data_IF_100340104992
#
_entry.id   IF_100340104992
#
_cell.length_a   1.000
_cell.length_b   1.000
_cell.length_c   1.000
_cell.angle_alpha   90.00
_cell.angle_beta   90.00
_cell.angle_gamma   90.00
#
_symmetry.space_group_name_H-M   'P 1'
#
loop_
_entity.id
_entity.type
_entity.pdbx_description
1 polymer ?
#
# COMPACT_ATOMS: atom_id res chain seq x y z
N UNK A 1 -36.42 -16.97 -9.17
CA UNK A 1 -37.16 -16.39 -8.50
C UNK A 1 -36.55 -14.69 -8.80
N UNK A 2 -37.24 -14.41 -10.22
CA UNK A 2 -36.59 -12.95 -10.73
C UNK A 2 -37.19 -11.84 -9.53
N UNK A 3 -38.28 -12.14 -8.70
CA UNK A 3 -39.13 -10.94 -8.08
C UNK A 3 -38.44 -10.99 -6.85
N UNK A 4 -37.44 -11.54 -6.45
CA UNK A 4 -36.19 -11.44 -5.50
C UNK A 4 -35.06 -10.51 -5.41
N UNK A 5 -34.81 -10.88 -6.22
CA UNK A 5 -33.57 -9.91 -7.06
C UNK A 5 -34.23 -8.65 -7.49
N UNK A 6 -35.18 -8.56 -7.97
CA UNK A 6 -35.91 -7.17 -8.27
C UNK A 6 -36.09 -6.47 -7.22
N UNK A 7 -36.40 -6.82 -6.08
CA UNK A 7 -37.35 -6.60 -5.05
C UNK A 7 -35.93 -5.68 -4.07
N UNK A 8 -35.05 -6.68 -4.06
CA UNK A 8 -33.56 -6.61 -3.53
C UNK A 8 -32.44 -5.21 -4.23
N UNK A 9 -32.73 -5.14 -5.78
CA UNK A 9 -32.57 -3.97 -6.51
C UNK A 9 -33.12 -3.03 -5.95
N UNK A 10 -34.24 -2.80 -6.06
CA UNK A 10 -35.06 -1.73 -5.96
C UNK A 10 -35.10 -0.94 -4.39
N UNK A 11 -34.47 -1.79 -3.36
CA UNK A 11 -34.19 -1.29 -1.97
C UNK A 11 -33.17 -0.80 -2.16
N UNK A 12 -31.91 -1.68 -2.56
CA UNK A 12 -30.80 -1.01 -2.58
C UNK A 12 -30.66 0.27 -3.20
N UNK A 13 -31.34 0.72 -4.49
CA UNK A 13 -30.95 1.78 -5.60
C UNK A 13 -31.27 2.75 -4.42
N UNK A 14 -32.90 2.60 -3.51
CA UNK A 14 -32.81 3.87 -3.20
C UNK A 14 -32.16 4.40 -1.60
N UNK A 15 -31.56 3.04 -0.84
CA UNK A 15 -30.40 3.47 -0.31
C UNK A 15 -29.38 3.92 -0.50
N UNK A 16 -28.23 3.57 -0.99
CA UNK A 16 -27.25 3.72 -2.41
C UNK A 16 -27.45 5.05 -2.99
N UNK A 17 -28.15 5.42 -3.52
CA UNK A 17 -28.72 7.03 -4.11
C UNK A 17 -29.11 7.75 -2.76
N UNK A 18 -29.64 7.39 -1.85
CA UNK A 18 -29.52 8.57 -0.38
C UNK A 18 -28.24 8.94 -0.59
N UNK A 19 -27.68 7.63 -0.02
CA UNK A 19 -26.53 8.08 0.46
C UNK A 19 -25.05 8.28 -0.11
N UNK A 20 -25.11 8.35 -1.63
CA UNK A 20 -24.67 9.11 -2.74
C UNK A 20 -24.66 10.66 -2.31
N UNK A 21 -25.74 10.69 -2.12
CA UNK A 21 -26.32 12.11 -2.06
C UNK A 21 -25.90 12.35 -1.05
N UNK A 22 -26.20 12.27 0.24
CA UNK A 22 -24.90 12.52 1.41
C UNK A 22 -23.36 12.16 1.61
N UNK A 23 -22.69 12.09 0.43
CA UNK A 23 -21.14 11.88 0.59
C UNK A 23 -20.75 12.95 0.65
N UNK A 24 -19.19 13.75 0.83
CA UNK A 24 -18.65 14.28 0.86
C UNK A 24 -18.38 14.37 -0.67
N UNK A 25 -17.32 15.27 -1.48
CA UNK A 25 -16.80 14.68 -2.56
C UNK A 25 -15.37 13.90 -2.59
N UNK A 26 -14.91 13.79 -1.17
CA UNK A 26 -13.77 12.74 -1.03
C UNK A 26 -14.58 11.52 -0.39
N UNK A 27 -15.62 11.56 -0.53
CA UNK A 27 -15.83 10.23 0.27
C UNK A 27 -16.29 8.84 -0.58
N UNK A 28 -16.08 7.94 0.06
CA UNK A 28 -16.04 6.75 -0.38
C UNK A 28 -17.38 5.60 -0.23
N UNK A 29 -17.48 5.05 -0.93
CA UNK A 29 -19.12 4.03 -0.38
C UNK A 29 -18.42 2.53 -0.19
N UNK A 30 -18.63 1.96 0.53
CA UNK A 30 -18.30 0.14 0.20
C UNK A 30 -19.70 -0.74 0.76
N UNK A 31 -20.06 -1.42 -0.24
CA UNK A 31 -21.27 -2.18 0.08
C UNK A 31 -20.40 -3.62 -0.08
N UNK A 32 -20.83 -4.34 0.95
CA UNK A 32 -20.97 -5.99 0.75
C UNK A 32 -21.91 -6.47 0.37
N UNK A 33 -21.49 -7.85 -0.62
CA UNK A 33 -22.74 -8.79 -0.61
C UNK A 33 -21.60 -10.43 -1.08
N UNK A 34 -22.99 -11.17 -1.60
CA UNK A 34 -22.37 -12.57 -1.65
C UNK A 34 -22.79 -12.66 -3.24
N UNK A 35 -22.18 -13.56 -3.34
CA UNK A 35 -22.24 -14.07 -5.22
C UNK A 35 -23.72 -14.02 -6.05
N UNK A 36 -25.08 -14.26 -4.98
CA UNK A 36 -25.84 -14.28 -5.58
C UNK A 36 -26.33 -12.97 -6.25
N UNK A 37 -26.19 -11.66 -5.77
CA UNK A 37 -26.04 -10.32 -5.79
C UNK A 37 -25.10 -9.20 -6.46
N UNK A 38 -23.84 -9.86 -6.68
CA UNK A 38 -22.57 -8.97 -6.76
C UNK A 38 -23.31 -8.08 -7.86
N UNK A 39 -23.34 -8.96 -9.37
CA UNK A 39 -23.28 -8.47 -10.67
C UNK A 39 -24.73 -7.26 -10.08
N UNK A 40 -25.91 -7.75 -10.16
CA UNK A 40 -27.33 -6.55 -9.76
C UNK A 40 -26.36 -5.34 -9.07
N UNK A 41 -25.81 -5.56 -7.69
CA UNK A 41 -25.19 -4.61 -6.97
C UNK A 41 -23.94 -3.68 -8.44
N UNK A 42 -22.97 -4.51 -8.62
CA UNK A 42 -22.30 -3.70 -9.47
C UNK A 42 -22.93 -3.23 -10.85
N UNK A 43 -24.07 -3.42 -11.57
CA UNK A 43 -24.79 -2.78 -11.83
C UNK A 43 -25.44 -1.29 -11.81
N UNK A 44 -25.93 -1.49 -10.50
CA UNK A 44 -26.26 -0.60 -9.84
C UNK A 44 -25.44 0.64 -9.43
N UNK A 45 -23.89 0.22 -8.65
CA UNK A 45 -22.87 1.09 -8.65
C UNK A 45 -22.56 1.97 -9.65
N UNK A 46 -22.32 0.98 -11.18
CA UNK A 46 -22.09 1.79 -12.14
C UNK A 46 -22.82 2.91 -12.35
N UNK A 47 -24.41 2.88 -12.40
CA UNK A 47 -25.90 3.50 -13.08
C UNK A 47 -25.49 4.50 -11.33
N UNK A 48 -25.63 4.33 -10.43
CA UNK A 48 -25.46 5.23 -9.60
C UNK A 48 -23.90 6.13 -9.72
N UNK A 49 -22.89 5.85 -9.60
CA UNK A 49 -21.85 6.81 -9.80
C UNK A 49 -20.93 6.89 -10.86
N UNK A 50 -21.51 6.09 -11.91
CA UNK A 50 -20.70 6.28 -13.17
C UNK A 50 -19.70 5.31 -13.35
N UNK A 51 -18.78 4.90 -13.96
CA UNK A 51 -17.53 3.89 -14.35
C UNK A 51 -16.49 4.20 -13.95
N UNK A 52 -16.04 5.47 -14.02
CA UNK A 52 -14.82 6.61 -13.71
C UNK A 52 -14.90 6.62 -12.49
N UNK A 53 -15.55 6.19 -11.43
CA UNK A 53 -16.15 6.61 -10.49
C UNK A 53 -16.09 5.06 -9.52
N UNK A 54 -16.38 4.11 -9.94
CA UNK A 54 -15.75 2.56 -9.49
C UNK A 54 -14.61 2.40 -9.26
N UNK A 55 -13.97 2.16 -8.34
CA UNK A 55 -12.92 1.60 -7.91
C UNK A 55 -12.47 0.05 -8.45
N UNK A 56 -12.94 -0.79 -7.42
CA UNK A 56 -12.50 -2.26 -7.49
C UNK A 56 -13.89 -2.84 -6.74
N UNK A 57 -14.05 -4.29 -6.76
CA UNK A 57 -14.18 -5.28 -5.83
C UNK A 57 -13.15 -5.47 -5.14
N UNK A 58 -13.49 -5.88 -3.90
CA UNK A 58 -12.73 -6.09 -2.93
C UNK A 58 -13.19 -7.96 -2.44
N UNK A 59 -12.31 -8.74 -2.32
CA UNK A 59 -12.46 -10.42 -2.28
C UNK A 59 -12.33 -10.30 -0.68
N UNK A 60 -13.25 -10.68 -0.55
CA UNK A 60 -13.16 -10.93 1.21
C UNK A 60 -13.12 -12.29 1.66
N UNK A 61 -11.96 -13.39 1.92
CA UNK A 61 -11.83 -14.32 2.44
C UNK A 61 -12.85 -14.57 4.04
N UNK A 62 -13.55 -15.25 3.61
CA UNK A 62 -13.99 -15.86 4.41
C UNK A 62 -13.67 -16.89 5.59
N UNK A 63 -14.61 -17.98 5.93
CA UNK A 63 -14.11 -18.78 7.00
C UNK A 63 -14.08 -20.22 5.78
N UNK A 64 -12.79 -21.09 5.68
CA UNK A 64 -12.99 -22.31 4.77
C UNK A 64 -13.29 -23.45 5.01
N UNK A 65 -14.48 -23.52 6.15
CA UNK A 65 -15.21 -24.36 6.64
C UNK A 65 -16.79 -24.52 6.00
N UNK A 66 -16.91 -24.88 4.31
CA UNK A 66 -17.83 -25.15 3.75
C UNK A 66 -17.41 -26.19 3.30
N UNK A 67 -18.78 -27.48 3.44
CA UNK A 67 -18.76 -28.32 2.59
C UNK A 67 -19.63 -28.59 1.64
N UNK A 68 -19.61 -28.19 0.35
CA UNK A 68 -20.45 -28.08 -0.51
C UNK A 68 -20.33 -29.43 -1.63
N UNK A 69 -21.59 -29.71 -2.22
CA UNK A 69 -21.50 -30.96 -3.27
C UNK A 69 -20.38 -30.47 -4.20
N UNK A 70 -20.76 -29.27 -4.70
CA UNK A 70 -19.75 -29.03 -5.79
C UNK A 70 -18.59 -28.26 -5.88
N UNK A 71 -18.54 -26.76 -5.69
CA UNK A 71 -17.80 -26.06 -5.68
C UNK A 71 -17.50 -24.91 -4.17
N UNK A 72 -17.22 -25.09 -3.56
CA UNK A 72 -17.51 -24.32 -1.46
C UNK A 72 -16.72 -23.08 -2.22
N UNK A 73 -17.56 -21.91 -1.87
CA UNK A 73 -17.70 -20.39 -2.36
C UNK A 73 -17.50 -20.05 -0.44
N UNK A 74 -15.82 -19.69 -0.51
CA UNK A 74 -15.75 -18.81 0.82
C UNK A 74 -15.33 -17.52 1.18
N UNK A 75 -16.08 -16.54 0.37
CA UNK A 75 -15.54 -14.98 0.06
C UNK A 75 -16.60 -14.51 -0.25
N UNK A 76 -16.99 -13.52 0.12
CA UNK A 76 -17.74 -12.30 -0.12
C UNK A 76 -17.15 -11.29 -1.18
N UNK A 77 -17.91 -10.56 -1.83
CA UNK A 77 -17.34 -9.08 -2.10
C UNK A 77 -17.56 -7.97 -1.72
N UNK A 78 -16.60 -7.06 -1.77
CA UNK A 78 -17.32 -5.69 -1.00
C UNK A 78 -17.31 -4.71 -2.17
N UNK A 79 -17.98 -3.99 -3.00
CA UNK A 79 -17.82 -3.31 -4.21
C UNK A 79 -17.86 -1.89 -3.50
N UNK A 80 -16.78 -1.20 -4.53
CA UNK A 80 -16.29 0.51 -3.78
C UNK A 80 -16.37 1.15 -4.76
N UNK A 81 -16.87 2.45 -4.44
CA UNK A 81 -17.19 3.69 -5.10
C UNK A 81 -16.79 5.12 -4.66
N UNK A 82 -16.34 6.00 -5.61
CA UNK A 82 -16.20 7.30 -5.03
C UNK A 82 -17.70 8.15 -5.33
N UNK A 83 -17.31 9.17 -4.48
CA UNK A 83 -18.19 9.97 -4.76
C UNK A 83 -17.69 10.58 -6.09
N UNK A 84 -16.64 11.14 -6.35
CA UNK A 84 -16.26 12.12 -7.46
C UNK A 84 -14.87 11.74 -7.33
N UNK A 85 -14.12 10.83 -7.91
CA UNK A 85 -12.54 10.31 -8.52
C UNK A 85 -11.99 11.57 -8.86
N UNK A 86 -12.35 12.02 -10.17
CA UNK A 86 -11.39 13.03 -10.67
C UNK A 86 -11.09 14.40 -9.96
N UNK A 87 -11.95 14.87 -8.62
CA UNK A 87 -11.58 15.29 -7.32
C UNK A 87 -10.67 14.88 -6.33
N UNK A 88 -10.93 13.69 -6.12
CA UNK A 88 -9.61 12.95 -5.73
C UNK A 88 -8.67 13.10 -6.36
N UNK A 89 -8.15 13.10 -7.36
CA UNK A 89 -7.08 12.81 -8.29
C UNK A 89 -6.92 13.81 -8.13
N UNK A 90 -7.32 15.53 -8.51
CA UNK A 90 -7.00 16.69 -8.06
C UNK A 90 -6.10 16.68 -6.88
N UNK A 91 -6.35 16.09 -6.16
CA UNK A 91 -5.71 16.51 -4.44
C UNK A 91 -4.91 15.79 -4.38
N UNK A 92 -4.07 16.09 -2.74
CA UNK A 92 -2.82 15.34 -2.63
C UNK A 92 -3.46 14.21 -1.44
N UNK A 93 -4.91 14.06 -1.19
CA UNK A 93 -5.89 13.28 -0.03
C UNK A 93 -5.41 11.63 -0.99
N UNK A 94 -4.50 11.22 0.27
CA UNK A 94 -4.39 10.11 0.15
C UNK A 94 -5.54 8.67 1.34
N UNK A 95 -5.91 7.42 0.81
CA UNK A 95 -6.58 6.69 1.68
C UNK A 95 -4.81 5.70 2.25
N UNK A 96 -4.81 6.31 3.42
CA UNK A 96 -3.65 5.71 4.33
C UNK A 96 -4.58 5.22 5.45
N UNK A 97 -3.19 3.28 5.89
CA UNK A 97 -4.25 2.68 7.03
C UNK A 97 -3.06 3.19 7.98
N UNK A 98 -2.66 3.03 9.36
CA UNK A 98 -1.25 3.03 9.90
C UNK A 98 -1.28 1.44 10.12
N UNK A 99 -0.08 1.25 9.96
CA UNK A 99 0.27 -0.52 10.11
C UNK A 99 0.00 -0.78 11.62
N UNK A 100 -0.91 -2.09 11.66
CA UNK A 100 -0.37 -2.40 12.96
C UNK A 100 1.02 -2.77 13.33
N UNK A 101 1.32 -2.49 15.20
CA UNK A 101 2.07 -2.77 15.69
C UNK A 101 3.28 -1.55 15.38
N UNK A 102 2.50 -0.61 14.52
CA UNK A 102 3.82 0.42 14.64
C UNK A 102 4.60 1.10 15.95
N UNK A 103 3.64 1.12 16.61
CA UNK A 103 3.85 1.97 18.02
C UNK A 103 4.63 1.27 18.75
N UNK A 104 4.42 -0.11 18.23
CA UNK A 104 5.22 -0.67 19.92
C UNK A 104 6.91 -1.01 18.70
N UNK A 105 6.92 -0.77 17.70
CA UNK A 105 8.42 -0.76 16.84
C UNK A 105 8.77 0.54 17.20
N UNK A 106 8.19 1.63 17.28
CA UNK A 106 8.44 2.92 17.62
C UNK A 106 9.16 2.91 19.13
N UNK A 107 8.58 2.78 19.97
CA UNK A 107 8.93 2.58 21.40
C UNK A 107 10.43 1.85 21.51
N UNK A 108 10.11 0.35 21.13
CA UNK A 108 11.03 -0.22 21.00
C UNK A 108 12.29 0.39 20.23
N UNK A 109 12.77 0.91 19.30
CA UNK A 109 13.40 1.83 18.35
C UNK A 109 13.85 2.90 19.58
N UNK A 110 13.06 3.68 20.36
CA UNK A 110 13.87 4.83 21.08
C UNK A 110 13.93 4.65 22.00
N UNK A 111 13.78 3.02 22.77
CA UNK A 111 14.82 2.90 23.61
C UNK A 111 16.14 2.28 23.04
N UNK A 112 16.28 1.78 21.71
CA UNK A 112 17.77 1.67 21.28
C UNK A 112 18.24 2.81 20.93
N UNK A 113 17.92 3.54 20.13
CA UNK A 113 18.26 4.95 19.79
C UNK A 113 18.77 5.53 20.88
N UNK A 114 18.39 5.83 22.38
CA UNK A 114 18.98 6.29 23.43
C UNK A 114 19.88 5.78 24.01
N UNK A 115 19.89 4.29 23.69
CA UNK A 115 21.46 3.88 23.77
C UNK A 115 22.26 3.72 23.25
N UNK A 116 22.68 4.22 22.19
CA UNK A 116 23.14 4.06 21.18
C UNK A 116 23.29 4.96 20.30
N UNK A 117 23.47 6.68 20.90
CA UNK A 117 22.79 7.82 20.26
C UNK A 117 23.86 7.72 19.27
N UNK A 118 23.80 8.16 18.01
CA UNK A 118 24.45 8.29 16.58
C UNK A 118 25.52 6.80 15.93
N UNK A 119 25.05 6.18 17.07
CA UNK A 119 25.49 4.22 15.82
C UNK A 119 24.70 3.95 15.67
N UNK A 120 24.37 4.11 14.20
CA UNK A 120 23.80 3.63 13.21
C UNK A 120 23.97 2.10 13.03
N UNK A 121 24.67 1.26 12.91
CA UNK A 121 24.75 0.34 13.17
C UNK A 121 24.74 -0.52 14.11
N UNK A 122 24.81 -0.50 15.26
CA UNK A 122 24.45 -1.16 16.60
C UNK A 122 23.11 -0.66 16.75
N UNK A 123 22.18 0.61 16.38
CA UNK A 123 20.73 0.88 16.23
C UNK A 123 20.43 -0.59 15.37
N UNK A 124 21.00 -0.75 14.19
CA UNK A 124 20.62 -1.42 13.37
C UNK A 124 20.27 -3.43 13.81
N UNK A 125 21.78 -3.79 14.44
CA UNK A 125 21.73 -5.02 14.92
C UNK A 125 20.93 -5.14 16.13
N UNK A 126 20.66 -4.26 16.69
CA UNK A 126 19.39 -4.35 18.31
C UNK A 126 18.30 -4.57 17.61
N UNK A 127 17.89 -3.56 16.79
CA UNK A 127 16.19 -3.97 16.18
C UNK A 127 16.14 -4.85 15.07
N UNK A 128 17.10 -5.48 14.64
CA UNK A 128 17.12 -6.94 13.86
C UNK A 128 16.69 -8.04 15.13
N UNK A 129 17.63 -7.72 16.44
CA UNK A 129 17.15 -8.23 17.28
C UNK A 129 16.26 -8.70 17.93
N UNK A 130 15.65 -7.73 17.94
CA UNK A 130 14.10 -7.41 18.65
C UNK A 130 13.03 -7.54 17.76
N UNK A 131 13.10 -7.63 16.56
CA UNK A 131 12.48 -8.29 15.48
C UNK A 131 12.11 -9.81 15.38
N UNK A 132 13.54 -10.37 15.58
CA UNK A 132 13.89 -11.69 15.77
C UNK A 132 12.85 -12.19 17.08
N UNK A 133 13.29 -11.71 18.44
CA UNK A 133 12.88 -11.78 19.56
C UNK A 133 11.20 -12.19 19.45
N UNK A 134 10.27 -11.28 18.84
CA UNK A 134 9.05 -11.44 18.47
C UNK A 134 8.46 -12.34 18.30
N UNK A 135 7.05 -13.07 19.10
CA UNK A 135 6.47 -13.97 18.45
C UNK A 135 6.17 -13.85 17.25
N UNK A 136 5.57 -15.16 16.57
CA UNK A 136 5.50 -15.25 15.33
C UNK A 136 4.01 -14.05 14.51
N UNK A 137 2.51 -14.33 15.74
CA UNK A 137 1.59 -13.79 15.56
C UNK A 137 1.50 -11.95 15.57
N UNK A 138 3.18 -11.75 16.00
CA UNK A 138 2.75 -10.03 16.67
C UNK A 138 2.77 -9.60 15.71
N UNK A 139 1.84 -8.20 15.42
CA UNK A 139 1.59 -7.67 14.28
C UNK A 139 3.07 -7.02 13.84
N UNK A 140 3.47 -6.34 15.00
CA UNK A 140 4.93 -5.74 14.60
C UNK A 140 5.88 -6.29 14.05
N UNK A 141 5.97 -8.08 13.82
CA UNK A 141 6.78 -8.63 13.44
C UNK A 141 6.93 -8.63 11.94
N UNK A 142 5.86 -8.55 11.13
CA UNK A 142 5.49 -8.56 10.05
C UNK A 142 5.89 -7.26 9.41
N UNK A 143 6.09 -6.36 9.84
CA UNK A 143 7.06 -5.18 9.68
C UNK A 143 8.76 -5.20 9.75
N UNK A 144 9.15 -6.68 9.72
CA UNK A 144 10.45 -6.40 10.26
C UNK A 144 11.54 -6.24 9.44
N UNK A 145 11.38 -5.98 7.86
CA UNK A 145 11.65 -5.21 6.75
C UNK A 145 12.27 -3.76 6.96
N UNK A 146 11.46 -2.88 7.69
CA UNK A 146 12.13 -1.61 8.19
C UNK A 146 13.03 -2.11 9.64
N UNK A 147 13.89 -2.18 9.09
CA UNK A 147 15.63 -2.25 10.22
C UNK A 147 16.33 -2.09 9.60
N UNK A 148 16.86 -1.06 8.65
CA UNK A 148 18.00 -0.25 8.29
C UNK A 148 17.52 1.35 8.87
N UNK A 149 18.80 1.59 9.24
CA UNK A 149 18.59 2.49 10.49
C UNK A 149 19.66 3.89 10.24
N UNK A 150 18.87 5.10 9.86
CA UNK A 150 19.69 6.16 9.53
C UNK A 150 19.09 7.88 10.50
N UNK A 151 19.92 8.60 10.78
CA UNK A 151 19.71 9.89 11.14
C UNK A 151 18.02 10.45 11.37
N UNK A 152 17.61 9.84 9.95
CA UNK A 152 16.00 9.85 10.46
C UNK A 152 15.11 9.50 11.27
N UNK A 153 15.29 8.11 11.09
CA UNK A 153 14.91 6.67 11.80
C UNK A 153 14.73 5.42 11.40
N UNK A 154 14.19 4.70 11.06
CA UNK A 154 13.71 3.49 10.65
C UNK A 154 13.42 3.18 8.96
N UNK A 155 13.94 2.87 8.48
CA UNK A 155 13.24 2.87 7.05
C UNK A 155 13.82 1.44 6.10
N UNK A 156 12.94 1.01 5.29
CA UNK A 156 13.49 0.25 4.39
C UNK A 156 14.32 0.41 3.10
N UNK A 157 15.11 -0.17 2.79
CA UNK A 157 16.16 0.26 1.79
C UNK A 157 15.16 -0.93 0.78
N UNK A 158 14.95 0.23 -0.67
CA UNK A 158 14.00 -0.66 -1.52
C UNK A 158 14.92 -0.26 -3.11
N UNK A 159 14.63 -1.25 -3.73
CA UNK A 159 15.80 -1.04 -5.14
C UNK A 159 15.19 -0.28 -5.95
N UNK A 160 16.36 0.76 -6.62
CA UNK A 160 16.03 2.00 -7.38
C UNK A 160 16.23 1.25 -8.97
N UNK A 161 16.52 0.07 -9.11
CA UNK A 161 17.02 -0.46 -10.46
C UNK A 161 15.39 -0.95 -11.23
N UNK A 162 14.81 -0.99 -12.19
CA UNK A 162 14.18 -2.08 -13.19
C UNK A 162 14.68 -3.23 -13.44
N UNK A 163 13.73 -4.24 -13.77
CA UNK A 163 14.40 -5.48 -14.13
C UNK A 163 14.48 -5.33 -15.65
N UNK A 164 13.65 -4.00 -16.27
CA UNK A 164 13.16 -3.67 -17.63
C UNK A 164 12.87 -2.81 -18.24
N UNK A 165 12.47 -1.57 -19.09
CA UNK A 165 12.21 -0.45 -19.40
C UNK A 165 12.21 0.68 -18.45
N UNK A 166 13.59 0.64 -17.62
CA UNK A 166 13.79 1.35 -17.00
C UNK A 166 14.28 2.56 -17.61
N UNK A 167 14.94 3.86 -16.86
CA UNK A 167 15.69 4.99 -17.19
C UNK A 167 17.25 4.80 -17.71
N UNK A 168 18.03 5.26 -18.39
CA UNK A 168 19.36 5.40 -18.31
C UNK A 168 20.08 7.00 -18.79
N UNK A 169 20.47 7.69 -17.43
CA UNK A 169 21.37 8.20 -17.40
C UNK A 169 22.71 8.36 -16.19
N UNK A 170 23.61 8.99 -16.07
CA UNK A 170 24.93 8.83 -15.29
C UNK A 170 23.96 9.45 -14.27
N UNK A 171 24.42 8.57 -13.32
CA UNK A 171 24.10 8.97 -11.42
C UNK A 171 25.38 8.85 -10.64
N UNK A 172 26.24 10.23 -10.49
CA UNK A 172 28.01 10.07 -9.88
C UNK A 172 27.38 9.46 -8.69
N UNK A 173 28.46 9.12 -7.95
CA UNK A 173 29.27 8.54 -6.79
C UNK A 173 29.40 9.53 -6.09
N UNK A 174 29.12 10.07 -4.72
CA UNK A 174 29.07 11.65 -4.51
C UNK A 174 30.90 11.78 -3.87
N UNK A 175 31.47 10.35 -3.71
CA UNK A 175 33.11 10.17 -2.94
C UNK A 175 33.98 10.36 -4.25
N UNK A 176 33.65 9.41 -5.07
CA UNK A 176 34.28 9.08 -5.92
C UNK A 176 34.10 9.99 -7.84
N UNK A 177 33.29 10.89 -7.51
CA UNK A 177 32.97 11.41 -8.76
C UNK A 177 32.58 10.88 -9.99
N UNK A 178 32.48 9.39 -9.93
CA UNK A 178 32.36 8.80 -11.12
C UNK A 178 31.05 8.24 -11.22
N UNK A 179 30.62 8.40 -12.45
CA UNK A 179 29.69 7.55 -12.93
C UNK A 179 29.37 6.37 -12.39
N UNK A 180 28.11 6.11 -11.50
CA UNK A 180 27.76 4.56 -10.92
C UNK A 180 27.65 3.37 -11.96
N UNK A 181 27.61 2.18 -11.79
CA UNK A 181 27.18 1.48 -13.00
C UNK A 181 25.81 1.59 -13.08
N UNK A 182 25.74 1.19 -13.89
CA UNK A 182 23.90 1.56 -14.64
C UNK A 182 23.07 0.18 -14.48
N UNK A 183 22.11 -0.14 -13.74
CA UNK A 183 21.39 -1.47 -13.48
C UNK A 183 21.15 -1.39 -15.28
N UNK A 184 21.09 -3.28 -15.10
CA UNK A 184 20.91 -3.88 -16.41
C UNK A 184 19.98 -3.45 -17.23
N UNK A 185 18.73 -3.12 -16.80
CA UNK A 185 17.55 -2.87 -17.07
C UNK A 185 17.19 -1.65 -16.80
N UNK A 186 17.80 -0.61 -16.21
CA UNK A 186 17.84 0.78 -16.23
C UNK A 186 17.23 1.27 -14.36
N UNK A 187 17.39 2.59 -14.32
CA UNK A 187 16.75 3.02 -12.66
C UNK A 187 15.31 2.98 -13.27
N UNK A 188 14.74 2.85 -11.77
CA UNK A 188 13.05 2.85 -11.50
C UNK A 188 12.66 4.52 -11.15
N UNK A 189 13.77 5.29 -11.75
CA UNK A 189 12.77 7.05 -11.64
C UNK A 189 13.23 7.58 -13.16
N UNK A 190 12.72 8.59 -13.37
CA UNK A 190 13.25 9.51 -14.03
C UNK A 190 14.44 10.63 -13.51
N UNK A 191 15.30 10.62 -14.36
CA UNK A 191 16.30 11.49 -13.90
C UNK A 191 15.59 12.94 -12.87
N UNK A 192 14.75 13.82 -13.16
CA UNK A 192 14.54 14.49 -12.71
C UNK A 192 14.02 14.33 -11.12
N UNK A 193 13.17 13.03 -11.03
CA UNK A 193 12.81 12.62 -9.38
C UNK A 193 13.98 11.38 -8.70
N UNK A 194 15.26 11.41 -9.71
CA UNK A 194 16.53 11.05 -9.08
C UNK A 194 17.03 11.81 -8.43
N UNK A 195 17.21 12.89 -9.00
CA UNK A 195 17.68 14.07 -8.63
C UNK A 195 16.88 14.57 -7.27
N UNK A 196 16.03 14.55 -7.07
CA UNK A 196 15.04 15.28 -5.72
C UNK A 196 15.48 14.43 -4.74
N UNK A 197 15.47 13.18 -5.23
CA UNK A 197 15.86 12.07 -3.94
C UNK A 197 17.48 11.81 -3.67
N UNK A 198 18.46 12.21 -4.68
CA UNK A 198 19.56 12.44 -4.55
C UNK A 198 20.01 14.18 -3.69
N UNK A 199 18.97 14.71 -3.54
CA UNK A 199 19.15 15.91 -2.86
C UNK A 199 18.30 16.24 -1.88
N UNK A 200 17.59 15.12 -1.73
CA UNK A 200 16.98 14.82 -0.06
C UNK A 200 17.71 13.58 0.58
N UNK A 201 18.76 13.37 -0.06
CA UNK A 201 19.48 12.30 0.86
C UNK A 201 19.14 10.82 0.83
N UNK A 202 18.17 10.58 0.10
CA UNK A 202 17.56 9.08 -0.06
C UNK A 202 18.05 8.02 -1.13
N UNK A 203 18.96 8.54 -1.43
CA UNK A 203 19.70 7.29 -2.38
C UNK A 203 20.98 6.60 -1.39
N UNK A 204 21.14 5.92 -1.15
CA UNK A 204 22.24 5.28 -0.37
C UNK A 204 23.38 4.33 -1.37
N UNK A 205 24.64 5.09 -1.23
CA UNK A 205 25.51 4.48 -2.38
C UNK A 205 26.95 3.46 -2.10
N UNK A 206 27.17 2.59 -1.99
CA UNK A 206 28.12 1.50 -1.52
C UNK A 206 29.55 2.38 -1.49
N UNK A 207 30.69 1.34 -1.15
CA UNK A 207 31.79 2.27 -1.25
C UNK A 207 32.78 2.22 -2.51
N UNK A 208 31.81 2.31 -3.49
CA UNK A 208 32.44 2.70 -4.73
C UNK A 208 31.24 2.67 -6.19
N UNK A 209 31.22 3.73 -6.70
CA UNK A 209 30.56 3.54 -7.92
C UNK A 209 29.77 1.98 -8.61
N UNK A 210 30.23 1.08 -7.75
CA UNK A 210 29.28 -0.33 -8.75
C UNK A 210 27.92 -0.54 -7.57
N UNK A 211 28.15 -0.01 -6.54
CA UNK A 211 26.49 -0.13 -6.13
C UNK A 211 25.66 1.17 -5.70
N UNK A 212 24.60 1.25 -5.92
CA UNK A 212 23.42 2.02 -5.41
C UNK A 212 22.32 1.63 -4.67
#
# INVERSE_FOLDING_TARGET
DSMKHSSWVTMMNDRISLTRRLMTKEGGIMVSCDENEVNNLRSLMYKLFGEDNYLSDIIWEGSSKNDQKYLSISHEYILTALKDKAYLDSTEIRWTERKQGLEKIYDAFEKIRAKHPNDFKKQEEEIKKWFKALPNDEPAKKQKHYCAVERRGLYFPDNISKPENGYYYDVFHPITGKPCKKPKGGWRFIESTMNEQLADDRIHFGSDETTV
#
